data_IF_900699070175
#
_entry.id   IF_900699070175
#
_cell.length_a   1.000
_cell.length_b   1.000
_cell.length_c   1.000
_cell.angle_alpha   90.00
_cell.angle_beta   90.00
_cell.angle_gamma   90.00
#
_symmetry.space_group_name_H-M   'P 1'
#
loop_
_entity.id
_entity.type
_entity.pdbx_description
1 polymer ?
#
# COMPACT_ATOMS: atom_id res chain seq x y z
N UNK A 1 -19.42 1.77 3.03
CA UNK A 1 -19.26 3.07 4.30
C UNK A 1 -18.70 2.36 5.66
N UNK A 2 -17.98 3.33 6.16
CA UNK A 2 -17.52 2.74 7.58
C UNK A 2 -18.45 3.14 8.25
N UNK A 3 -19.27 2.35 9.19
CA UNK A 3 -19.94 2.95 10.04
C UNK A 3 -20.12 3.72 11.47
N UNK A 4 -20.82 4.25 12.06
CA UNK A 4 -20.40 5.14 13.30
C UNK A 4 -19.58 4.51 14.23
N UNK A 5 -19.72 3.17 14.36
CA UNK A 5 -19.44 2.21 15.83
C UNK A 5 -17.56 2.65 15.58
N UNK A 6 -17.39 2.17 14.16
CA UNK A 6 -15.76 2.01 13.82
C UNK A 6 -15.25 3.57 14.08
N UNK A 7 -14.25 3.55 15.42
CA UNK A 7 -13.66 4.99 15.27
C UNK A 7 -12.08 5.21 14.54
N UNK A 8 -11.42 4.49 14.17
CA UNK A 8 -10.36 3.98 13.37
C UNK A 8 -9.77 3.40 12.25
N UNK A 9 -8.97 2.90 11.90
CA UNK A 9 -8.50 1.94 10.70
C UNK A 9 -7.36 1.71 11.33
N UNK A 10 -6.90 0.47 11.85
CA UNK A 10 -5.47 -0.15 11.57
C UNK A 10 -5.03 -1.02 10.85
N UNK A 11 -3.79 -0.57 10.13
CA UNK A 11 -3.44 -1.40 8.66
C UNK A 11 -1.99 -1.90 9.67
N UNK A 12 -1.32 -2.89 9.46
CA UNK A 12 -0.83 -3.59 9.56
C UNK A 12 -0.14 -5.24 8.75
N UNK A 13 1.20 -5.09 8.97
CA UNK A 13 1.43 -6.33 8.16
C UNK A 13 1.22 -7.63 9.06
N UNK A 14 1.17 -8.34 8.53
CA UNK A 14 1.65 -10.15 9.21
C UNK A 14 3.02 -10.34 9.73
N UNK A 15 3.28 -11.12 10.62
CA UNK A 15 4.65 -11.15 11.11
C UNK A 15 5.42 -9.80 11.42
N UNK A 16 6.68 -10.33 11.30
CA UNK A 16 7.81 -9.01 12.19
C UNK A 16 8.94 -8.13 10.42
N UNK A 17 8.90 -9.27 9.49
CA UNK A 17 9.66 -9.13 8.57
C UNK A 17 9.43 -8.03 7.63
N UNK A 18 7.69 -8.05 6.89
CA UNK A 18 7.73 -6.90 6.21
C UNK A 18 6.35 -6.68 6.69
N UNK A 19 5.73 -5.09 6.60
CA UNK A 19 4.49 -4.14 6.81
C UNK A 19 3.62 -4.78 4.78
N UNK A 20 4.65 -4.63 4.10
CA UNK A 20 4.36 -4.67 2.76
C UNK A 20 5.37 -4.60 1.88
N UNK A 21 5.59 -5.45 0.97
CA UNK A 21 7.15 -5.43 0.07
C UNK A 21 6.62 -4.99 -1.28
N UNK A 22 5.75 -4.46 -1.78
CA UNK A 22 5.11 -3.96 -3.13
C UNK A 22 3.75 -4.92 -3.66
N UNK A 23 3.46 -4.82 -4.62
CA UNK A 23 2.72 -5.55 -5.88
C UNK A 23 2.93 -7.46 -5.95
N UNK A 24 2.11 -7.94 -6.29
CA UNK A 24 2.53 -9.07 -7.02
C UNK A 24 3.29 -8.56 -8.53
N UNK A 25 4.34 -8.07 -8.95
CA UNK A 25 4.94 -7.78 -9.94
C UNK A 25 5.00 -8.68 -11.21
N UNK A 26 5.04 -10.01 -10.88
CA UNK A 26 5.17 -11.46 -11.96
C UNK A 26 3.85 -11.59 -12.35
N UNK A 27 2.72 -11.93 -11.55
CA UNK A 27 1.73 -11.63 -12.04
C UNK A 27 0.98 -10.37 -12.24
N UNK A 28 1.63 -9.46 -12.34
CA UNK A 28 1.12 -7.98 -13.46
C UNK A 28 1.91 -8.06 -14.70
N UNK A 29 2.78 -8.64 -14.57
CA UNK A 29 3.57 -8.54 -16.16
C UNK A 29 2.99 -9.83 -17.05
N UNK A 30 2.52 -11.17 -15.95
CA UNK A 30 2.14 -12.39 -16.38
C UNK A 30 0.85 -11.90 -17.41
N UNK A 31 -0.45 -11.45 -16.60
CA UNK A 31 -1.57 -10.93 -17.11
C UNK A 31 -1.60 -10.15 -17.86
N UNK A 32 -0.57 -8.88 -17.99
CA UNK A 32 -0.41 -7.76 -19.20
C UNK A 32 -1.49 -7.56 -20.39
N UNK A 33 -1.25 -8.95 -20.75
CA UNK A 33 -1.69 -9.10 -22.33
C UNK A 33 -3.36 -9.25 -21.89
N UNK A 34 -3.95 -9.65 -21.19
CA UNK A 34 -5.53 -9.66 -20.47
C UNK A 34 -5.85 -8.42 -20.06
N UNK A 35 -5.73 -6.83 -20.22
CA UNK A 35 -5.85 -6.04 -19.53
C UNK A 35 -6.17 -5.99 -18.32
N UNK A 36 -5.78 -7.10 -17.78
CA UNK A 36 -6.00 -6.92 -16.10
C UNK A 36 -5.00 -6.22 -15.06
N UNK A 37 -4.06 -6.15 -15.67
CA UNK A 37 -2.94 -5.08 -14.90
C UNK A 37 -3.58 -3.57 -14.78
N UNK A 38 -4.12 -3.14 -16.29
CA UNK A 38 -5.11 -1.95 -16.44
C UNK A 38 -6.25 -1.74 -15.00
N UNK A 39 -7.07 -2.81 -14.86
CA UNK A 39 -8.08 -3.02 -14.34
C UNK A 39 -7.27 -2.68 -12.03
N UNK A 40 -6.64 -3.55 -12.20
CA UNK A 40 -5.67 -3.69 -11.11
C UNK A 40 -5.10 -2.20 -10.53
N UNK A 41 -4.18 -1.70 -11.59
CA UNK A 41 -3.73 -0.44 -10.88
C UNK A 41 -4.93 0.22 -10.97
N UNK A 42 -6.13 0.21 -11.83
CA UNK A 42 -7.12 1.26 -11.49
C UNK A 42 -7.93 1.37 -10.13
N UNK A 43 -7.88 0.06 -9.77
CA UNK A 43 -7.97 -0.56 -8.26
C UNK A 43 -7.33 -0.22 -7.37
N UNK A 44 -5.76 -0.19 -7.61
CA UNK A 44 -5.00 0.27 -6.51
C UNK A 44 -5.32 2.23 -6.53
N UNK A 45 -4.70 2.42 -7.41
CA UNK A 45 -4.96 3.82 -7.19
C UNK A 45 -6.48 4.75 -6.63
N UNK A 46 -7.28 3.84 -7.55
CA UNK A 46 -8.87 4.09 -6.46
C UNK A 46 -8.73 3.80 -4.83
N UNK A 47 -8.27 3.20 -4.21
CA UNK A 47 -8.13 2.71 -3.13
C UNK A 47 -7.16 3.75 -2.61
N UNK A 48 -5.81 4.06 -2.80
CA UNK A 48 -5.21 5.06 -2.80
C UNK A 48 -5.79 6.13 -2.48
N UNK A 49 -6.37 6.67 -3.03
CA UNK A 49 -7.00 8.00 -3.30
C UNK A 49 -8.43 7.96 -2.23
N UNK A 50 -8.53 6.94 -2.10
CA UNK A 50 -9.77 6.69 -0.88
C UNK A 50 -9.42 7.13 0.42
N UNK A 51 -8.33 6.20 1.04
CA UNK A 51 -7.47 6.35 1.91
C UNK A 51 -6.99 7.66 2.09
N UNK A 52 -6.37 8.37 0.91
CA UNK A 52 -6.09 10.24 0.86
C UNK A 52 -7.68 10.86 1.37
N UNK A 53 -8.37 10.59 1.00
CA UNK A 53 -9.78 11.24 1.63
C UNK A 53 -10.89 10.58 2.59
N UNK A 54 -9.82 9.52 3.70
CA UNK A 54 -10.42 8.80 4.23
C UNK A 54 -10.46 10.06 5.81
N UNK A 55 -11.96 10.33 6.44
CA UNK A 55 -12.22 10.90 7.51
C UNK A 55 -12.19 10.82 8.40
N UNK A 56 -11.88 9.42 9.45
CA UNK A 56 -11.62 8.85 10.79
C UNK A 56 -10.37 8.53 10.70
N UNK A 57 -9.35 8.45 11.66
CA UNK A 57 -7.63 7.96 12.04
C UNK A 57 -7.49 6.89 11.46
N UNK A 58 -6.70 7.10 10.22
CA UNK A 58 -6.14 5.46 9.03
C UNK A 58 -4.90 5.42 9.81
N UNK A 59 -4.14 4.50 10.59
CA UNK A 59 -3.10 4.79 11.14
C UNK A 59 -2.59 3.05 10.74
N UNK A 60 -0.92 3.37 9.64
CA UNK A 60 -0.21 2.35 9.22
C UNK A 60 1.11 2.09 10.21
N UNK A 61 1.23 0.82 10.13
CA UNK A 61 1.88 0.68 11.48
C UNK A 61 3.20 -0.29 10.71
N UNK A 62 4.55 0.93 10.22
CA UNK A 62 5.45 0.69 9.49
C UNK A 62 6.55 -0.53 10.38
N UNK A 63 6.05 -1.88 10.53
CA UNK A 63 7.02 -2.75 10.65
C UNK A 63 7.87 -4.14 9.77
N UNK A 64 9.04 -3.52 9.54
CA UNK A 64 9.62 -3.92 8.68
C UNK A 64 9.80 -3.03 7.00
N UNK A 65 9.80 -4.07 6.11
CA UNK A 65 9.64 -3.96 4.97
C UNK A 65 8.70 -2.91 4.57
N UNK A 66 8.71 -1.84 3.84
CA UNK A 66 7.12 -0.64 3.39
C UNK A 66 7.75 -0.38 2.18
N UNK A 67 7.01 -1.12 0.70
CA UNK A 67 7.93 -0.68 -0.83
C UNK A 67 6.53 -0.91 -1.39
N UNK A 68 6.57 0.01 -2.62
CA UNK A 68 5.34 0.19 -3.43
C UNK A 68 4.25 -0.03 -3.23
N UNK A 69 3.37 -0.93 -3.72
CA UNK A 69 1.57 -0.37 -3.11
C UNK A 69 1.96 -1.03 -1.64
N UNK A 70 2.34 -1.58 -0.96
CA UNK A 70 3.09 -1.05 0.86
C UNK A 70 3.03 0.72 1.33
N UNK A 71 4.20 1.41 0.40
CA UNK A 71 3.41 2.68 0.39
C UNK A 71 2.39 3.21 0.33
N UNK A 72 1.83 2.91 -0.78
CA UNK A 72 0.37 3.34 -1.55
C UNK A 72 -0.57 3.11 -1.08
N UNK A 73 -0.90 1.52 0.20
CA UNK A 73 -1.42 1.58 1.45
C UNK A 73 -1.42 2.67 2.66
N UNK A 74 -0.49 3.10 2.79
CA UNK A 74 -0.50 3.93 4.06
C UNK A 74 0.45 4.83 4.05
N UNK A 75 1.42 5.54 2.94
CA UNK A 75 1.41 7.16 3.13
C UNK A 75 0.90 8.14 2.97
N UNK A 76 -0.74 7.91 2.57
CA UNK A 76 -1.90 8.65 2.13
C UNK A 76 -2.87 8.75 3.64
N UNK A 77 -2.46 7.33 4.92
CA UNK A 77 -3.41 7.60 5.94
C UNK A 77 -2.81 8.99 6.84
N UNK A 78 -3.83 9.15 8.06
CA UNK A 78 -3.62 10.38 8.86
C UNK A 78 -2.06 9.93 9.51
N UNK A 79 -1.74 8.45 9.75
CA UNK A 79 -0.61 8.24 10.67
C UNK A 79 0.14 7.29 10.85
N UNK A 80 1.50 7.58 10.27
CA UNK A 80 2.61 6.38 10.05
C UNK A 80 3.20 5.70 11.16
N UNK A 81 3.36 4.98 11.98
CA UNK A 81 4.11 4.65 13.00
C UNK A 81 5.09 3.70 12.81
N UNK A 82 6.61 4.44 11.92
CA UNK A 82 7.78 3.70 12.25
C UNK A 82 8.05 2.97 13.39
N UNK A 83 8.92 2.01 13.23
CA UNK A 83 9.45 1.08 14.33
C UNK A 83 11.08 1.01 13.67
N UNK A 84 12.07 0.64 15.09
CA UNK A 84 13.12 0.58 14.84
C UNK A 84 13.91 -0.46 13.34
N UNK A 85 12.73 -1.51 12.96
CA UNK A 85 12.89 -2.12 11.57
C UNK A 85 12.80 -1.60 10.27
N UNK A 86 12.20 -0.58 10.29
CA UNK A 86 11.33 -0.17 8.79
C UNK A 86 12.39 0.08 8.03
N UNK A 87 11.66 -0.26 7.22
CA UNK A 87 13.10 -0.33 5.86
C UNK A 87 11.80 -0.04 4.50
N UNK A 88 12.05 1.57 4.43
CA UNK A 88 11.10 2.32 3.32
C UNK A 88 11.54 2.40 2.14
N UNK A 89 11.37 2.47 0.98
CA UNK A 89 11.70 2.43 -0.24
C UNK A 89 10.78 2.86 -1.68
N UNK A 90 11.07 3.36 -2.56
CA UNK A 90 10.45 3.43 -3.43
C UNK A 90 11.65 2.84 -5.02
N UNK A 91 11.44 1.22 -5.16
CA UNK A 91 12.74 0.86 -5.90
C UNK A 91 12.16 0.84 -7.49
N UNK A 92 11.15 0.57 -7.66
CA UNK A 92 10.12 0.65 -9.10
C UNK A 92 10.86 1.47 -10.03
N UNK A 93 12.21 2.05 -9.97
CA UNK A 93 12.72 2.48 -11.09
C UNK A 93 13.74 1.24 -11.10
N UNK A 94 14.39 0.38 -10.34
CA UNK A 94 14.93 -0.52 -10.84
C UNK A 94 14.77 -1.60 -11.30
N UNK A 95 13.12 -1.45 -11.49
CA UNK A 95 12.51 -2.27 -12.56
C UNK A 95 11.78 -2.42 -13.82
N UNK A 96 12.69 -1.14 -14.37
CA UNK A 96 11.46 0.05 -15.03
C UNK A 96 10.42 0.38 -15.03
N UNK A 97 9.92 0.46 -13.75
CA UNK A 97 8.34 1.33 -13.73
C UNK A 97 9.15 2.59 -12.74
N UNK A 98 7.74 3.27 -13.20
CA UNK A 98 7.93 4.40 -12.26
C UNK A 98 7.42 4.61 -11.02
N UNK A 99 7.65 5.46 -9.87
CA UNK A 99 7.23 4.96 -8.24
C UNK A 99 5.49 5.91 -8.70
N UNK A 100 4.89 5.45 -8.51
CA UNK A 100 3.57 5.57 -8.46
C UNK A 100 2.76 6.10 -6.87
#
# INVERSE_FOLDING_TARGET
PVTPECKMVLVNGAGHKAFCAGGDIDRIVDESNSGWNLRWFATEYRMNYRISKFQKPYVAMWRGIVMGGGVGISIFGSYRVATENTLFAMPETGIGFFPD
#
